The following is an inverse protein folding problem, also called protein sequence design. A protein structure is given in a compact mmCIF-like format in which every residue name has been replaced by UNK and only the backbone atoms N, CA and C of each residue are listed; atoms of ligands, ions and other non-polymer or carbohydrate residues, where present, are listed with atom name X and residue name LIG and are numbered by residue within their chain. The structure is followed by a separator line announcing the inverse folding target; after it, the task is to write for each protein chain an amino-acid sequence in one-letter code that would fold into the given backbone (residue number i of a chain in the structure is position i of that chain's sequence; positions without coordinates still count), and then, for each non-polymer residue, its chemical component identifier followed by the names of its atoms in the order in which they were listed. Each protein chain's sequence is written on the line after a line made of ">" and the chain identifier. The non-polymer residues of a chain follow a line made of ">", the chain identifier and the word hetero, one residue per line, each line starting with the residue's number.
data_IF_217266631222
#
_entry.id   IF_217266631222
#
_cell.length_a   1.000
_cell.length_b   1.000
_cell.length_c   1.000
_cell.angle_alpha   90.00
_cell.angle_beta   90.00
_cell.angle_gamma   90.00
#
_symmetry.space_group_name_H-M   'P 1'
#
loop_
_entity.id
_entity.type
_entity.pdbx_description
1 polymer ?
#
# COMPACT_ATOMS: atom_id res chain seq x y z
N UNK A 1 16.68 -22.17 -7.23
CA UNK A 1 17.63 -20.83 -6.66
C UNK A 1 18.30 -19.87 -8.14
N UNK A 2 17.07 -18.55 -7.94
CA UNK A 2 17.83 -17.64 -9.52
C UNK A 2 18.62 -16.61 -9.04
N UNK A 3 19.09 -17.04 -10.02
CA UNK A 3 20.69 -16.32 -10.62
C UNK A 3 20.46 -15.44 -10.50
N UNK A 4 20.86 -14.70 -9.32
CA UNK A 4 21.45 -12.86 -8.64
C UNK A 4 22.44 -11.92 -9.65
N UNK A 5 22.07 -11.43 -10.81
CA UNK A 5 23.25 -10.24 -11.49
C UNK A 5 23.45 -9.38 -10.86
N UNK A 6 24.68 -8.62 -10.53
CA UNK A 6 25.00 -7.43 -9.77
C UNK A 6 25.38 -6.59 -10.93
N UNK A 7 24.71 -5.82 -11.76
CA UNK A 7 25.49 -5.04 -12.51
C UNK A 7 25.83 -3.30 -12.08
N UNK A 8 26.67 -2.91 -11.99
CA UNK A 8 26.96 -1.31 -11.25
C UNK A 8 27.82 -1.34 -12.39
N UNK A 9 27.50 0.06 -12.71
CA UNK A 9 27.62 1.10 -13.31
C UNK A 9 27.98 2.60 -12.93
N UNK A 10 29.07 3.03 -12.96
CA UNK A 10 29.72 4.10 -12.45
C UNK A 10 29.54 4.80 -13.27
N UNK A 11 29.13 6.24 -13.68
CA UNK A 11 28.79 7.24 -14.69
C UNK A 11 28.94 8.28 -13.57
N UNK A 12 30.78 9.17 -13.58
CA UNK A 12 31.00 10.32 -13.40
C UNK A 12 30.36 11.51 -14.47
N UNK A 13 29.41 11.86 -13.25
CA UNK A 13 29.08 13.72 -13.74
C UNK A 13 29.29 14.59 -13.22
N UNK A 14 30.46 15.40 -14.33
CA UNK A 14 30.95 16.95 -14.07
C UNK A 14 29.74 17.71 -14.27
N UNK A 15 28.89 18.26 -13.04
CA UNK A 15 28.60 19.31 -12.72
C UNK A 15 29.47 20.76 -12.61
N UNK A 16 29.39 21.93 -13.23
CA UNK A 16 30.53 22.81 -13.24
C UNK A 16 30.52 23.63 -11.85
N UNK A 17 30.75 23.06 -11.23
CA UNK A 17 31.14 23.15 -9.54
C UNK A 17 32.00 21.95 -8.59
N UNK A 18 31.21 20.59 -9.58
CA UNK A 18 31.72 19.42 -8.21
C UNK A 18 31.91 18.27 -9.38
N UNK A 19 32.26 17.68 -8.75
CA UNK A 19 32.63 16.45 -9.02
C UNK A 19 31.34 15.44 -8.84
N UNK A 20 29.91 14.89 -9.18
CA UNK A 20 29.35 14.17 -8.71
C UNK A 20 29.52 12.94 -9.09
N UNK A 21 29.68 11.46 -8.23
CA UNK A 21 29.62 10.30 -8.79
C UNK A 21 27.89 9.49 -9.05
N UNK A 22 27.44 9.36 -9.74
CA UNK A 22 26.24 8.89 -9.89
C UNK A 22 26.25 7.26 -9.88
N UNK A 23 26.22 6.73 -9.00
CA UNK A 23 26.28 5.18 -9.25
C UNK A 23 25.02 4.58 -9.21
N UNK A 24 25.09 3.84 -10.65
CA UNK A 24 23.72 3.42 -10.69
C UNK A 24 23.93 1.57 -10.57
N UNK A 25 23.23 0.89 -9.45
CA UNK A 25 23.45 0.03 -9.33
C UNK A 25 22.04 -1.04 -9.81
N UNK A 26 22.13 -1.50 -10.73
CA UNK A 26 21.15 -2.71 -11.19
C UNK A 26 21.05 -3.72 -10.72
N UNK A 27 19.97 -4.51 -9.93
CA UNK A 27 19.82 -4.90 -9.32
C UNK A 27 18.78 -6.37 -10.34
N UNK A 28 19.66 -7.28 -11.26
CA UNK A 28 18.73 -8.26 -12.01
C UNK A 28 18.58 -9.42 -11.74
N UNK A 29 17.43 -9.60 -10.59
CA UNK A 29 16.80 -10.62 -10.03
C UNK A 29 16.43 -12.03 -11.26
N UNK A 30 16.95 -12.63 -11.62
CA UNK A 30 16.17 -14.12 -12.57
C UNK A 30 15.40 -15.16 -11.95
N UNK A 31 14.05 -14.92 -11.78
CA UNK A 31 13.06 -15.69 -11.05
C UNK A 31 12.57 -16.58 -12.61
N UNK A 32 13.46 -16.99 -13.50
CA UNK A 32 12.84 -18.31 -13.99
C UNK A 32 12.66 -19.19 -13.46
N UNK A 33 11.77 -20.00 -13.80
CA UNK A 33 11.60 -21.94 -13.22
C UNK A 33 12.30 -22.19 -13.53
N UNK A 34 12.77 -22.40 -14.63
CA UNK A 34 13.38 -23.01 -15.67
C UNK A 34 14.75 -22.97 -16.03
N UNK A 35 15.97 -23.72 -15.79
CA UNK A 35 17.14 -23.16 -16.78
C UNK A 35 17.10 -22.65 -17.88
N UNK A 36 18.38 -21.79 -18.44
CA UNK A 36 18.70 -21.58 -19.31
C UNK A 36 18.89 -22.45 -20.67
N UNK A 37 18.45 -22.52 -21.76
CA UNK A 37 18.31 -23.83 -23.09
C UNK A 37 19.74 -24.29 -23.36
N UNK A 38 21.16 -23.64 -22.95
CA UNK A 38 22.41 -24.18 -22.99
C UNK A 38 22.91 -25.18 -21.60
N UNK A 39 21.97 -25.03 -20.31
CA UNK A 39 22.44 -25.30 -19.15
C UNK A 39 21.60 -26.82 -19.26
N UNK A 40 20.01 -26.46 -19.79
CA UNK A 40 19.23 -27.93 -20.51
C UNK A 40 19.98 -28.78 -20.54
N UNK A 41 20.95 -28.41 -21.90
CA UNK A 41 21.46 -29.42 -22.63
C UNK A 41 22.40 -30.33 -22.20
N UNK A 42 23.11 -29.50 -20.97
CA UNK A 42 24.25 -29.79 -20.37
C UNK A 42 23.72 -30.92 -19.25
N UNK A 43 22.26 -30.57 -18.80
CA UNK A 43 21.98 -31.33 -17.76
C UNK A 43 21.35 -32.92 -18.61
N UNK A 44 21.09 -32.73 -19.63
CA UNK A 44 20.41 -33.92 -20.61
C UNK A 44 21.59 -34.80 -20.92
N UNK A 45 23.18 -34.07 -20.96
CA UNK A 45 24.07 -34.78 -21.34
C UNK A 45 24.46 -35.88 -20.39
N UNK A 46 24.06 -35.61 -19.04
CA UNK A 46 24.32 -36.28 -17.51
C UNK A 46 23.46 -37.31 -17.39
N UNK A 47 21.83 -36.91 -17.54
CA UNK A 47 20.96 -37.88 -17.37
C UNK A 47 19.93 -37.44 -18.54
N UNK A 48 19.39 -37.88 -19.48
CA UNK A 48 18.16 -38.07 -20.45
C UNK A 48 16.87 -37.56 -20.22
N UNK A 49 16.71 -37.68 -18.40
CA UNK A 49 15.64 -37.84 -18.10
C UNK A 49 15.19 -36.96 -16.84
N UNK A 50 16.16 -35.94 -16.25
CA UNK A 50 16.74 -34.98 -16.07
C UNK A 50 15.50 -33.74 -16.37
N UNK A 51 15.57 -33.52 -17.71
CA UNK A 51 14.64 -32.67 -18.19
C UNK A 51 13.79 -32.37 -18.04
N UNK A 52 12.72 -33.76 -18.31
CA UNK A 52 11.35 -33.85 -17.70
C UNK A 52 11.14 -33.67 -16.56
N UNK A 53 11.45 -34.26 -15.81
CA UNK A 53 11.69 -34.00 -13.79
C UNK A 53 11.57 -32.00 -13.70
N UNK A 54 12.60 -31.71 -14.74
CA UNK A 54 12.60 -30.20 -13.93
C UNK A 54 11.05 -29.33 -14.74
N UNK A 55 11.09 -29.84 -15.97
CA UNK A 55 9.80 -29.16 -16.26
C UNK A 55 8.54 -29.29 -15.46
N UNK A 56 8.14 -31.05 -14.89
CA UNK A 56 7.41 -31.39 -14.12
C UNK A 56 7.21 -30.47 -12.59
N UNK A 57 8.57 -29.72 -12.01
CA UNK A 57 9.00 -29.35 -11.06
C UNK A 57 8.75 -27.94 -11.05
N UNK A 58 9.34 -27.44 -12.11
CA UNK A 58 8.52 -25.85 -12.90
C UNK A 58 7.02 -25.90 -12.94
N UNK A 59 6.65 -26.65 -13.45
CA UNK A 59 5.06 -26.63 -13.55
C UNK A 59 4.22 -26.89 -12.38
N UNK A 60 4.87 -27.69 -11.16
CA UNK A 60 4.29 -27.87 -9.95
C UNK A 60 4.57 -26.68 -8.68
N UNK A 61 5.34 -25.72 -9.54
CA UNK A 61 6.16 -24.60 -8.45
C UNK A 61 5.53 -23.35 -9.39
N UNK A 62 4.86 -23.26 -10.83
CA UNK A 62 4.15 -21.90 -11.06
C UNK A 62 2.84 -22.12 -10.64
N UNK A 63 2.23 -23.41 -10.57
CA UNK A 63 1.05 -23.29 -10.14
C UNK A 63 0.78 -23.46 -8.45
N UNK A 64 2.10 -23.57 -7.69
CA UNK A 64 1.87 -23.07 -6.33
C UNK A 64 2.01 -21.55 -6.05
N UNK A 65 2.73 -20.80 -7.19
CA UNK A 65 2.98 -19.88 -6.73
C UNK A 65 2.04 -18.92 -7.16
N UNK A 66 1.05 -19.39 -8.77
CA UNK A 66 -0.82 -18.99 -9.02
C UNK A 66 -1.69 -19.17 -7.58
N UNK A 67 -1.44 -20.46 -7.31
CA UNK A 67 -2.58 -20.59 -5.92
C UNK A 67 -2.03 -19.63 -4.51
N UNK A 68 -1.12 -19.33 -4.29
CA UNK A 68 0.00 -18.23 -3.56
C UNK A 68 -0.86 -16.56 -4.39
N UNK A 69 -0.46 -16.86 -5.45
CA UNK A 69 -0.95 -14.74 -5.48
C UNK A 69 -2.32 -14.86 -5.48
N UNK A 70 -3.39 -15.60 -5.76
CA UNK A 70 -5.08 -16.13 -5.81
C UNK A 70 -5.43 -15.81 -4.37
N UNK A 71 -4.76 -16.37 -3.40
CA UNK A 71 -4.88 -16.37 -2.14
C UNK A 71 -4.93 -14.72 -1.16
N UNK A 72 -3.39 -14.05 -2.23
CA UNK A 72 -2.92 -12.96 -1.41
C UNK A 72 -4.11 -12.25 -2.58
N UNK A 73 -4.46 -12.20 -3.26
CA UNK A 73 -5.45 -10.80 -3.97
C UNK A 73 -7.09 -11.67 -3.31
N UNK A 74 -7.00 -12.78 -3.01
CA UNK A 74 -8.68 -12.59 -1.98
C UNK A 74 -8.69 -12.45 -0.93
N UNK A 75 -7.02 -12.66 -0.11
CA UNK A 75 -7.16 -11.68 0.95
C UNK A 75 -7.52 -9.88 0.92
N UNK A 76 -6.72 -9.58 0.11
CA UNK A 76 -6.76 -8.48 0.02
C UNK A 76 -8.18 -7.71 -0.87
N UNK A 77 -9.14 -8.94 -1.73
CA UNK A 77 -10.23 -8.54 -1.74
C UNK A 77 -11.11 -8.51 -0.68
N UNK A 78 -11.06 -9.02 0.48
CA UNK A 78 -11.78 -9.14 1.47
C UNK A 78 -11.59 -8.31 2.23
N UNK A 79 -10.24 -7.80 2.35
CA UNK A 79 -10.23 -6.50 2.87
C UNK A 79 -10.91 -5.12 2.63
N UNK A 80 -10.55 -4.78 1.23
CA UNK A 80 -10.86 -3.76 0.76
C UNK A 80 -12.76 -3.82 0.71
N UNK A 81 -13.33 -5.02 0.76
CA UNK A 81 -14.96 -5.17 1.04
C UNK A 81 -15.48 -4.92 2.05
N UNK A 82 -14.48 -5.31 3.22
CA UNK A 82 -14.84 -4.76 4.66
C UNK A 82 -14.52 -3.20 4.77
N UNK A 83 -13.22 -2.43 4.06
CA UNK A 83 -13.24 -1.15 4.19
C UNK A 83 -14.35 -0.45 3.84
N UNK A 84 -14.40 -0.87 2.79
CA UNK A 84 -16.12 0.24 1.70
C UNK A 84 -17.21 0.04 2.83
N UNK A 85 -17.35 -1.48 3.20
CA UNK A 85 -18.31 -1.65 4.02
C UNK A 85 -18.45 -0.71 5.40
N UNK A 86 -17.25 -0.67 5.64
CA UNK A 86 -17.12 0.37 6.97
C UNK A 86 -17.51 2.00 6.53
N UNK A 87 -16.49 2.20 5.57
CA UNK A 87 -16.83 3.72 4.93
C UNK A 87 -17.94 4.19 4.52
N UNK A 88 -18.75 3.19 4.11
CA UNK A 88 -20.01 3.34 3.40
C UNK A 88 -20.78 3.61 4.63
N UNK A 89 -20.87 2.84 5.65
CA UNK A 89 -21.66 2.53 6.88
C UNK A 89 -21.36 4.00 7.65
N UNK A 90 -19.87 4.63 7.57
CA UNK A 90 -19.34 5.53 8.56
C UNK A 90 -19.67 6.71 8.20
N UNK A 91 -19.86 7.19 6.62
CA UNK A 91 -20.72 8.31 6.11
C UNK A 91 -22.28 8.00 6.16
N UNK A 92 -23.08 6.81 6.42
CA UNK A 92 -24.13 6.69 6.32
C UNK A 92 -25.06 7.26 7.84
N UNK A 93 -24.35 7.17 8.91
CA UNK A 93 -24.07 7.58 10.24
C UNK A 93 -23.54 8.19 10.47
N UNK A 94 -22.90 9.37 9.85
CA UNK A 94 -22.54 10.60 9.45
C UNK A 94 -23.70 11.69 9.04
N UNK A 95 -24.18 11.36 7.91
CA UNK A 95 -25.43 11.97 6.93
C UNK A 95 -26.44 12.03 8.07
N UNK A 96 -27.06 10.79 8.37
CA UNK A 96 -27.99 10.32 9.42
C UNK A 96 -28.38 11.33 10.78
N UNK A 97 -26.87 11.61 11.29
CA UNK A 97 -26.52 12.24 12.69
C UNK A 97 -26.69 13.98 12.04
N UNK A 98 -26.27 14.21 11.07
CA UNK A 98 -26.10 15.60 10.87
C UNK A 98 -27.60 16.23 10.50
N UNK A 99 -28.54 14.97 10.04
CA UNK A 99 -29.98 15.38 10.24
C UNK A 99 -30.78 15.60 11.07
N UNK A 100 -30.53 14.33 12.06
CA UNK A 100 -31.01 14.26 13.26
C UNK A 100 -30.89 15.41 14.10
N UNK A 101 -29.44 16.27 14.15
CA UNK A 101 -28.92 17.68 14.31
C UNK A 101 -30.27 18.50 14.11
N UNK A 102 -29.63 18.81 12.86
CA UNK A 102 -30.11 19.86 12.21
C UNK A 102 -31.83 20.00 12.47
N UNK A 103 -32.50 18.83 12.58
CA UNK A 103 -34.27 18.39 13.33
C UNK A 103 -33.79 19.06 14.26
N UNK A 104 -33.05 18.25 15.14
CA UNK A 104 -33.23 19.12 16.68
C UNK A 104 -32.97 20.78 16.96
N UNK A 105 -32.04 21.27 16.39
CA UNK A 105 -31.57 22.35 16.22
C UNK A 105 -33.13 23.77 15.54
N UNK A 106 -33.74 22.58 14.56
CA UNK A 106 -34.88 23.27 14.35
C UNK A 106 -35.92 23.55 15.21
N UNK A 107 -36.43 22.04 15.46
CA UNK A 107 -37.53 22.36 16.62
C UNK A 107 -37.05 23.14 17.75
N UNK A 108 -35.80 22.95 18.54
CA UNK A 108 -35.48 23.77 19.61
C UNK A 108 -35.40 25.71 19.06
N UNK A 109 -35.67 26.01 18.03
CA UNK A 109 -35.89 27.38 17.53
C UNK A 109 -37.40 27.65 17.22
N UNK A 110 -37.75 26.75 17.03
CA UNK A 110 -39.56 26.52 17.05
C UNK A 110 -40.02 27.20 18.78
N UNK A 111 -39.54 26.30 19.79
CA UNK A 111 -39.68 26.21 21.17
C UNK A 111 -39.23 27.47 21.48
N UNK A 112 -39.07 28.72 20.79
CA UNK A 112 -38.31 29.76 21.24
C UNK A 112 -36.84 30.08 21.78
N UNK A 113 -36.01 28.81 22.04
CA UNK A 113 -34.91 28.33 22.43
C UNK A 113 -33.39 28.43 21.90
N UNK A 114 -33.32 30.36 21.57
CA UNK A 114 -32.03 30.54 20.25
C UNK A 114 -30.94 30.17 21.11
N UNK A 115 -30.70 30.24 22.42
CA UNK A 115 -29.73 29.70 23.17
C UNK A 115 -28.92 27.85 22.05
N UNK A 116 -29.23 27.05 22.08
CA UNK A 116 -29.19 26.15 21.60
C UNK A 116 -29.00 26.34 20.28
N UNK A 117 -29.35 27.03 19.14
CA UNK A 117 -28.36 26.95 18.24
C UNK A 117 -27.31 27.67 18.09
N UNK A 118 -26.90 28.49 19.48
CA UNK A 118 -26.04 29.58 18.84
C UNK A 118 -24.50 28.69 19.67
N UNK A 119 -24.66 27.64 20.66
CA UNK A 119 -23.66 26.82 21.26
C UNK A 119 -24.09 25.65 19.93
N UNK A 120 -24.43 25.11 19.24
CA UNK A 120 -24.56 24.32 18.22
C UNK A 120 -23.74 24.76 17.04
N UNK A 121 -23.94 25.74 16.57
CA UNK A 121 -23.42 26.60 15.56
C UNK A 121 -21.86 27.15 15.66
N UNK A 122 -21.64 27.68 17.14
CA UNK A 122 -20.17 27.90 17.30
C UNK A 122 -19.46 26.69 17.53
N UNK A 123 -20.53 25.58 17.79
CA UNK A 123 -19.32 24.36 18.32
C UNK A 123 -18.98 23.79 17.09
N UNK A 124 -19.61 23.97 15.62
CA UNK A 124 -19.50 23.48 14.40
C UNK A 124 -18.26 24.31 13.95
N UNK A 125 -17.95 25.62 13.91
CA UNK A 125 -17.06 26.25 13.59
C UNK A 125 -15.91 26.28 14.25
N UNK A 126 -15.80 25.91 15.66
CA UNK A 126 -14.79 25.63 15.99
C UNK A 126 -14.20 24.32 15.86
N UNK A 127 -14.87 23.23 15.44
CA UNK A 127 -14.67 21.94 15.01
C UNK A 127 -13.86 22.27 13.42
N UNK A 128 -14.65 22.87 12.71
CA UNK A 128 -13.88 23.30 11.47
C UNK A 128 -12.67 23.65 11.28
N UNK A 129 -12.52 24.92 12.12
CA UNK A 129 -10.85 25.57 12.42
C UNK A 129 -10.31 24.56 13.19
N UNK A 130 -10.50 23.79 13.86
CA UNK A 130 -9.47 22.56 14.31
C UNK A 130 -9.18 21.65 12.99
N UNK A 131 -9.45 21.42 12.33
CA UNK A 131 -9.09 20.28 11.30
C UNK A 131 -8.03 21.32 10.76
N UNK A 132 -8.13 22.64 10.32
CA UNK A 132 -7.21 23.50 9.72
C UNK A 132 -6.14 24.15 10.51
N UNK A 133 -6.25 23.75 12.16
CA UNK A 133 -4.78 23.93 13.30
C UNK A 133 -4.57 22.79 13.45
N UNK A 134 -5.04 21.74 13.12
CA UNK A 134 -4.25 20.64 13.36
C UNK A 134 -3.12 19.95 12.56
N UNK A 135 -3.55 20.45 10.85
CA UNK A 135 -2.81 20.00 9.91
C UNK A 135 -1.30 20.85 10.57
N UNK A 136 -1.01 22.01 11.22
CA UNK A 136 0.56 22.74 11.30
C UNK A 136 1.53 22.18 12.61
N UNK A 137 0.78 21.58 13.07
CA UNK A 137 1.57 20.79 14.10
C UNK A 137 1.90 19.31 13.97
N UNK A 138 1.54 18.74 12.58
CA UNK A 138 2.22 17.26 12.86
C UNK A 138 3.25 17.18 11.80
N UNK A 139 3.79 18.05 11.61
CA UNK A 139 5.35 18.08 11.01
C UNK A 139 6.67 17.77 11.76
N UNK A 140 6.16 18.04 13.61
CA UNK A 140 7.44 18.21 14.26
C UNK A 140 7.33 17.18 15.20
N UNK A 141 6.98 15.45 15.30
CA UNK A 141 7.06 14.37 15.84
C UNK A 141 8.22 13.73 14.86
N UNK A 142 9.23 13.23 15.66
CA UNK A 142 9.95 12.57 14.87
C UNK A 142 9.54 10.84 15.75
N UNK A 143 8.89 10.49 14.63
CA UNK A 143 9.03 9.06 15.27
C UNK A 143 9.77 8.24 15.11
N UNK A 144 11.02 7.73 16.23
CA UNK A 144 11.59 7.21 16.76
C UNK A 144 11.58 6.15 17.36
N UNK A 145 10.94 4.95 17.21
CA UNK A 145 10.31 3.72 17.59
C UNK A 145 11.82 2.60 17.06
N UNK A 146 13.00 2.34 17.78
CA UNK A 146 13.85 1.28 17.71
C UNK A 146 14.15 0.83 19.08
N UNK A 147 13.08 -0.10 19.99
CA UNK A 147 13.74 -0.49 21.24
C UNK A 147 14.98 -1.94 20.99
N UNK A 148 15.98 -2.04 20.90
CA UNK A 148 16.77 -2.82 21.03
C UNK A 148 16.28 -4.37 21.70
#
# INVERSE_FOLDING_TARGET
>A
MGKQEIKQRETQVATGNGIGKQLEQTYTVDDNCLPSAQELAAYKAIDPRIVDYLIEASVKEQDHRHRMDNNKLNILKKADRREGRINWWGMFFAFLSIVVMTALVGYALYLDKPWFAGFMGAGTIISVASIFYKNNDTKDKPTGSVKK
#
